data_IF_809220645122
#
_entry.id   IF_809220645122
#
_cell.length_a   1.000
_cell.length_b   1.000
_cell.length_c   1.000
_cell.angle_alpha   90.00
_cell.angle_beta   90.00
_cell.angle_gamma   90.00
#
_symmetry.space_group_name_H-M   'P 1'
#
loop_
_entity.id
_entity.type
_entity.pdbx_description
1 polymer ?
#
# COMPACT_ATOMS: atom_id res chain seq x y z
N UNK A 1 -24.07 -4.20 -14.38
CA UNK A 1 -23.06 -3.51 -15.26
C UNK A 1 -22.96 -1.83 -14.90
N UNK A 2 -21.91 -1.86 -13.91
CA UNK A 2 -21.22 -0.21 -13.57
C UNK A 2 -20.25 0.40 -14.67
N UNK A 3 -20.41 1.27 -15.08
CA UNK A 3 -19.60 1.65 -15.56
C UNK A 3 -18.31 2.35 -14.83
N UNK A 4 -17.15 1.48 -15.46
CA UNK A 4 -15.95 2.17 -14.24
C UNK A 4 -15.73 3.57 -15.02
N UNK A 5 -15.68 4.47 -14.53
CA UNK A 5 -15.33 5.70 -14.50
C UNK A 5 -13.83 6.21 -14.66
N UNK A 6 -13.64 5.41 -16.31
CA UNK A 6 -12.22 5.45 -16.73
C UNK A 6 -11.22 7.13 -16.18
N UNK A 7 -12.02 7.95 -16.52
CA UNK A 7 -12.30 9.23 -16.93
C UNK A 7 -11.38 9.25 -15.57
N UNK A 8 -12.17 9.53 -14.14
CA UNK A 8 -11.74 9.39 -12.71
C UNK A 8 -10.22 9.08 -12.46
N UNK A 9 -10.45 7.80 -12.79
CA UNK A 9 -9.02 6.83 -12.81
C UNK A 9 -7.56 7.87 -13.52
N UNK A 10 -8.33 8.40 -14.90
CA UNK A 10 -7.15 8.64 -15.40
C UNK A 10 -6.42 10.25 -14.62
N UNK A 11 -7.36 10.89 -14.63
CA UNK A 11 -6.96 12.18 -14.05
C UNK A 11 -6.22 12.04 -12.78
N UNK A 12 -6.86 10.78 -11.81
CA UNK A 12 -5.92 10.45 -10.93
C UNK A 12 -4.50 10.17 -11.31
N UNK A 13 -4.11 9.45 -11.93
CA UNK A 13 -2.83 8.52 -12.42
C UNK A 13 -2.01 10.04 -13.10
N UNK A 14 -2.56 11.06 -13.99
CA UNK A 14 -1.63 12.24 -14.66
C UNK A 14 -1.40 13.16 -13.35
N UNK A 15 -2.22 13.48 -12.16
CA UNK A 15 -1.88 14.33 -11.33
C UNK A 15 -0.58 13.51 -10.18
N UNK A 16 -0.89 11.95 -10.29
CA UNK A 16 0.69 11.13 -9.50
C UNK A 16 1.57 11.58 -10.58
N UNK A 17 1.31 11.49 -11.80
CA UNK A 17 2.69 11.62 -12.85
C UNK A 17 2.90 13.25 -12.49
N UNK A 18 2.44 13.76 -13.03
CA UNK A 18 2.57 15.30 -12.66
C UNK A 18 3.58 15.82 -11.35
N UNK A 19 3.26 14.98 -10.14
CA UNK A 19 3.40 15.13 -8.65
C UNK A 19 4.79 14.63 -8.32
N UNK A 20 4.98 13.65 -9.36
CA UNK A 20 6.57 12.96 -9.76
C UNK A 20 7.39 13.65 -10.49
N UNK A 21 6.90 14.47 -11.50
CA UNK A 21 8.14 14.85 -12.23
C UNK A 21 8.77 16.09 -11.89
N UNK A 22 7.98 17.18 -11.38
CA UNK A 22 8.52 18.26 -10.81
C UNK A 22 9.21 18.75 -10.18
N UNK A 23 10.19 17.96 -9.52
CA UNK A 23 11.44 18.32 -9.05
C UNK A 23 12.60 17.68 -8.85
N UNK A 24 13.74 17.33 -9.67
CA UNK A 24 14.58 16.87 -9.37
C UNK A 24 15.76 17.22 -8.14
N UNK A 25 15.48 15.25 -6.53
CA UNK A 25 16.49 15.87 -6.11
C UNK A 25 15.99 16.60 -4.49
N UNK A 26 15.26 16.40 -3.50
CA UNK A 26 15.05 16.28 -2.75
C UNK A 26 14.21 15.62 -1.55
N UNK A 27 12.68 14.96 -2.09
CA UNK A 27 11.77 14.61 -1.65
C UNK A 27 11.84 13.38 -0.61
N UNK A 28 11.35 13.19 0.28
CA UNK A 28 10.86 12.30 1.49
C UNK A 28 10.23 11.69 0.67
N UNK A 29 10.85 10.12 0.45
CA UNK A 29 9.64 9.01 0.06
C UNK A 29 8.62 8.81 1.08
N UNK A 30 8.71 8.79 2.12
CA UNK A 30 7.10 9.13 3.25
C UNK A 30 6.41 9.85 2.94
N UNK A 31 7.07 11.42 2.45
CA UNK A 31 6.02 12.44 2.49
C UNK A 31 5.25 11.65 1.26
N UNK A 32 6.12 11.61 0.45
CA UNK A 32 5.60 11.10 -1.44
C UNK A 32 4.21 9.90 -1.58
N UNK A 33 4.78 9.32 -0.73
CA UNK A 33 3.62 7.83 -0.50
C UNK A 33 2.63 8.54 0.63
N UNK A 34 2.65 9.09 1.45
CA UNK A 34 1.76 10.08 2.02
C UNK A 34 0.77 10.86 1.57
N UNK A 35 1.20 11.55 0.29
CA UNK A 35 0.55 12.67 -0.63
C UNK A 35 -0.32 11.76 -1.43
N UNK A 36 0.38 10.60 -2.00
CA UNK A 36 -0.20 9.32 -2.67
C UNK A 36 -1.29 8.61 -2.42
N UNK A 37 -1.19 8.14 -1.09
CA UNK A 37 -2.11 8.11 0.20
C UNK A 37 -3.19 8.81 0.39
N UNK A 38 -3.14 9.95 0.15
CA UNK A 38 -4.04 10.86 0.54
C UNK A 38 -4.72 11.21 -0.57
N UNK A 39 -4.14 11.40 -1.70
CA UNK A 39 -4.91 11.26 -3.11
C UNK A 39 -5.51 10.05 -3.37
N UNK A 40 -5.32 9.49 -3.13
CA UNK A 40 -6.20 8.01 -2.92
C UNK A 40 -7.70 8.63 -3.05
N UNK A 41 -9.04 8.12 -3.34
CA UNK A 41 -10.32 9.02 -3.89
C UNK A 41 -10.75 8.45 -2.76
N UNK A 42 -11.72 9.10 -2.48
CA UNK A 42 -12.94 9.30 -1.16
C UNK A 42 -13.44 7.56 -1.31
N UNK A 43 -13.60 6.75 -2.06
CA UNK A 43 -13.96 5.57 -2.55
C UNK A 43 -12.89 4.65 -2.16
N UNK A 44 -11.68 4.88 -2.01
CA UNK A 44 -11.06 3.75 -1.08
C UNK A 44 -10.84 3.92 0.27
N UNK A 45 -11.30 5.27 0.51
CA UNK A 45 -10.78 5.04 2.46
C UNK A 45 -12.09 4.86 3.36
N UNK A 46 -13.34 4.32 2.54
CA UNK A 46 -14.26 3.75 3.26
C UNK A 46 -14.44 2.04 3.38
N UNK A 47 -13.11 1.64 2.55
CA UNK A 47 -13.35 0.19 2.32
C UNK A 47 -13.10 -0.41 3.58
N UNK A 48 -12.97 -1.58 3.53
CA UNK A 48 -12.26 -2.59 4.49
C UNK A 48 -11.84 -3.33 3.68
N UNK A 49 -10.08 -3.29 4.30
CA UNK A 49 -8.71 -4.10 3.96
C UNK A 49 -9.33 -5.54 2.36
N UNK A 50 -10.35 -6.22 2.52
CA UNK A 50 -11.04 -7.10 1.49
C UNK A 50 -11.80 -6.54 0.69
N UNK A 51 -12.72 -5.48 0.73
CA UNK A 51 -13.19 -4.57 -0.12
C UNK A 51 -12.33 -3.92 -1.03
N UNK A 52 -11.20 -3.51 -0.55
CA UNK A 52 -10.22 -3.17 -1.25
C UNK A 52 -9.44 -3.87 -1.97
N UNK A 53 -9.08 -5.16 -1.75
CA UNK A 53 -8.15 -6.01 -2.25
C UNK A 53 -9.15 -6.79 -3.66
N UNK A 54 -10.13 -6.95 -3.29
CA UNK A 54 -11.01 -7.10 -4.00
C UNK A 54 -11.37 -5.94 -5.07
N UNK A 55 -11.84 -5.19 -5.22
CA UNK A 55 -12.00 -3.62 -6.05
C UNK A 55 -10.07 -3.76 -6.93
N UNK A 56 -9.08 -4.14 -6.21
CA UNK A 56 -8.22 -4.00 -6.86
C UNK A 56 -7.59 -4.93 -7.69
N UNK A 57 -8.36 -5.92 -7.57
CA UNK A 57 -7.97 -7.28 -8.80
C UNK A 57 -9.12 -7.39 -9.69
N UNK A 58 -10.13 -6.46 -9.63
CA UNK A 58 -11.24 -6.08 -10.72
C UNK A 58 -10.74 -5.21 -11.12
N UNK A 59 -9.74 -4.42 -11.09
CA UNK A 59 -9.29 -3.36 -11.56
C UNK A 59 -8.35 -3.48 -12.47
N UNK A 60 -7.26 -4.69 -12.07
CA UNK A 60 -5.89 -5.36 -13.27
C UNK A 60 -6.91 -6.48 -13.59
N UNK A 61 -7.96 -6.67 -14.09
CA UNK A 61 -8.37 -7.58 -15.08
C UNK A 61 -8.33 -9.52 -14.30
N UNK A 62 -8.15 -9.61 -12.88
CA UNK A 62 -7.51 -10.84 -12.27
C UNK A 62 -8.73 -11.34 -11.71
N UNK A 63 -8.87 -12.84 -12.24
CA UNK A 63 -9.53 -13.97 -11.48
C UNK A 63 -8.99 -14.34 -10.87
N UNK A 64 -9.94 -14.82 -9.43
CA UNK A 64 -8.98 -15.34 -8.34
C UNK A 64 -8.23 -16.76 -8.61
N UNK A 65 -8.51 -17.34 -9.91
CA UNK A 65 -7.80 -18.17 -9.99
C UNK A 65 -6.44 -17.74 -10.82
N UNK A 66 -6.21 -16.81 -11.74
CA UNK A 66 -4.87 -16.04 -11.79
C UNK A 66 -4.40 -15.85 -11.34
N UNK A 67 -4.95 -15.10 -10.15
CA UNK A 67 -3.61 -14.55 -8.96
C UNK A 67 -3.73 -15.76 -8.30
N UNK A 68 -4.52 -16.63 -7.83
CA UNK A 68 -3.55 -18.03 -7.24
C UNK A 68 -2.50 -18.29 -7.87
N UNK A 69 -2.45 -18.23 -8.98
CA UNK A 69 -1.30 -18.73 -9.43
C UNK A 69 -0.19 -17.75 -9.58
N UNK A 70 -0.28 -16.55 -9.47
CA UNK A 70 0.97 -15.07 -9.44
C UNK A 70 0.79 -15.17 -8.15
N UNK A 71 0.31 -14.96 -7.05
CA UNK A 71 0.64 -14.94 -5.84
C UNK A 71 1.07 -15.94 -4.97
N UNK A 72 1.16 -17.06 -5.59
CA UNK A 72 1.12 -18.34 -4.59
C UNK A 72 0.44 -18.61 -3.32
N UNK A 73 -0.88 -17.84 -3.29
CA UNK A 73 -2.01 -18.14 -2.79
C UNK A 73 -3.10 -19.38 -3.58
N UNK A 74 -3.52 -20.12 -2.68
CA UNK A 74 -5.07 -20.64 -2.89
C UNK A 74 -5.81 -20.13 -2.88
N UNK A 75 -6.76 -20.61 -3.85
CA UNK A 75 -7.88 -19.85 -3.98
C UNK A 75 -9.08 -19.60 -3.41
N UNK A 76 -8.84 -20.67 -2.33
CA UNK A 76 -9.79 -20.08 -1.49
C UNK A 76 -9.79 -18.93 -0.28
N UNK A 77 -7.63 -19.02 0.14
CA UNK A 77 -7.46 -18.15 0.94
C UNK A 77 -7.85 -16.80 0.17
N UNK A 78 -7.33 -16.59 -1.30
CA UNK A 78 -8.14 -15.16 -1.95
C UNK A 78 -9.62 -14.71 -1.60
N UNK A 79 -10.08 -16.01 -1.98
CA UNK A 79 -11.73 -15.64 -1.00
C UNK A 79 -11.79 -15.08 0.26
N UNK A 80 -10.80 -15.85 1.23
CA UNK A 80 -10.99 -15.33 2.62
C UNK A 80 -10.69 -13.91 2.53
N UNK A 81 -9.50 -13.68 2.20
CA UNK A 81 -9.32 -11.98 2.33
C UNK A 81 -10.07 -11.03 1.71
N UNK A 82 -10.86 -11.45 0.13
CA UNK A 82 -11.29 -10.81 -0.47
C UNK A 82 -12.95 -10.66 0.27
N UNK A 83 -13.23 -11.26 1.58
CA UNK A 83 -14.57 -11.64 2.57
C UNK A 83 -13.72 -10.70 3.90
N UNK A 84 -12.72 -10.45 3.81
CA UNK A 84 -12.04 -9.49 4.99
C UNK A 84 -11.49 -10.47 6.18
N UNK A 85 -11.81 -11.50 6.03
CA UNK A 85 -11.92 -13.14 6.80
C UNK A 85 -10.04 -13.21 7.26
N UNK A 86 -9.48 -12.92 6.68
CA UNK A 86 -8.19 -13.12 6.62
C UNK A 86 -6.97 -11.85 5.96
N UNK A 87 -7.32 -10.27 6.99
CA UNK A 87 -6.14 -9.39 7.05
C UNK A 87 -4.36 -9.31 7.46
N UNK A 88 -3.90 -10.54 7.47
CA UNK A 88 -2.73 -10.72 7.74
C UNK A 88 -2.05 -10.19 7.03
N UNK A 89 -0.86 -9.28 7.47
CA UNK A 89 0.01 -8.70 6.46
C UNK A 89 0.80 -9.52 5.63
N UNK A 90 1.53 -10.56 6.14
CA UNK A 90 1.95 -11.38 5.21
C UNK A 90 1.07 -12.13 4.16
N UNK A 91 -0.23 -12.39 4.60
CA UNK A 91 -1.00 -12.81 3.41
C UNK A 91 -1.20 -11.40 2.06
N UNK A 92 -1.71 -10.27 2.91
CA UNK A 92 -2.10 -9.10 2.22
C UNK A 92 -0.65 -8.93 1.27
N UNK A 93 0.15 -8.96 1.51
CA UNK A 93 1.59 -8.78 0.87
C UNK A 93 1.45 -9.54 -0.64
N UNK A 94 1.45 -10.98 -0.16
CA UNK A 94 1.19 -11.92 -1.22
C UNK A 94 0.21 -11.80 -2.24
N UNK A 95 -0.84 -11.18 -1.91
CA UNK A 95 -2.38 -10.99 -2.40
C UNK A 95 -1.49 -9.62 -3.37
N UNK A 96 -1.43 -8.50 -2.68
CA UNK A 96 -0.49 -7.54 -3.37
C UNK A 96 0.16 -7.60 -4.85
N UNK A 97 1.17 -8.29 -4.08
CA UNK A 97 2.27 -8.34 -5.32
C UNK A 97 1.87 -9.46 -6.35
N UNK A 98 0.56 -10.16 -6.08
CA UNK A 98 0.17 -11.20 -7.45
C UNK A 98 -0.43 -10.43 -8.31
N UNK A 99 -1.08 -9.04 -7.87
CA UNK A 99 -1.56 -8.00 -8.49
C UNK A 99 -0.99 -7.13 -9.07
N UNK A 100 0.95 -7.66 -9.35
CA UNK A 100 1.94 -6.46 -9.54
C UNK A 100 2.08 -5.14 -8.62
N UNK A 101 1.30 -5.07 -7.35
CA UNK A 101 1.81 -4.38 -6.60
C UNK A 101 2.29 -4.35 -5.23
N UNK A 102 2.78 -3.51 -4.85
CA UNK A 102 3.76 -3.41 -3.88
C UNK A 102 2.95 -2.73 -2.29
N UNK A 103 2.65 -3.38 -0.80
CA UNK A 103 1.65 -3.59 -0.31
C UNK A 103 3.24 -2.32 0.92
N UNK A 104 2.28 -1.00 1.05
CA UNK A 104 2.90 -0.06 1.95
C UNK A 104 2.27 0.40 3.27
N UNK A 105 3.20 0.76 4.42
CA UNK A 105 2.43 0.67 5.25
C UNK A 105 2.70 1.98 5.95
N UNK A 106 2.15 3.46 5.87
CA UNK A 106 2.01 4.93 6.05
C UNK A 106 1.96 5.06 7.42
N UNK A 107 2.36 5.98 8.23
CA UNK A 107 1.94 6.88 9.51
C UNK A 107 0.85 7.70 9.30
N UNK A 108 -0.05 7.42 10.27
CA UNK A 108 -1.18 8.53 9.93
C UNK A 108 -0.80 9.93 10.52
N UNK A 109 -0.74 10.93 9.38
CA UNK A 109 -0.30 11.97 9.67
C UNK A 109 1.03 12.26 9.11
N UNK A 110 1.48 13.84 8.57
CA UNK A 110 2.67 14.65 8.50
C UNK A 110 3.78 13.59 9.26
N UNK A 111 4.60 12.87 8.56
CA UNK A 111 5.60 12.38 8.87
C UNK A 111 7.04 12.62 7.75
N UNK A 112 8.05 13.45 7.93
CA UNK A 112 8.84 13.65 7.36
C UNK A 112 9.85 11.59 7.67
N UNK A 113 10.62 11.80 6.84
CA UNK A 113 11.93 10.21 6.72
C UNK A 113 12.64 10.96 8.45
N UNK A 114 13.07 12.33 8.01
CA UNK A 114 13.60 13.13 8.92
C UNK A 114 13.02 12.97 10.22
N UNK A 115 12.28 13.47 10.76
CA UNK A 115 11.22 13.89 11.59
C UNK A 115 11.06 11.91 12.47
N UNK A 116 11.04 11.19 11.43
CA UNK A 116 10.87 9.33 12.11
C UNK A 116 12.22 9.24 12.30
N UNK A 117 13.72 9.77 11.62
CA UNK A 117 14.77 9.12 11.93
C UNK A 117 15.07 9.50 13.46
N UNK A 118 15.10 11.26 13.44
CA UNK A 118 15.17 11.74 14.88
C UNK A 118 14.50 11.53 16.15
N UNK A 119 13.33 11.21 15.70
CA UNK A 119 12.38 10.43 16.76
C UNK A 119 12.95 8.99 17.26
N UNK A 120 13.31 8.45 16.04
CA UNK A 120 13.89 6.58 16.48
C UNK A 120 15.29 6.96 17.38
N UNK A 121 16.05 8.02 16.97
CA UNK A 121 17.94 8.20 17.68
C UNK A 121 17.00 9.02 19.11
N UNK A 122 16.19 9.72 19.09
CA UNK A 122 15.60 10.18 21.16
C UNK A 122 15.01 9.12 21.28
N UNK A 123 14.23 8.09 20.90
CA UNK A 123 13.82 6.58 21.79
C UNK A 123 14.90 6.01 21.64
N UNK A 124 15.92 5.95 20.94
CA UNK A 124 17.41 4.88 21.22
C UNK A 124 18.15 5.79 22.76
N UNK A 125 17.96 7.01 22.55
CA UNK A 125 18.98 7.49 24.21
C UNK A 125 17.94 7.64 25.15
N UNK A 126 16.70 7.76 24.46
CA UNK A 126 16.23 7.37 25.74
C UNK A 126 15.81 6.31 26.75
N UNK A 127 16.29 5.17 26.00
CA UNK A 127 16.38 3.48 26.29
C UNK A 127 15.19 2.80 26.27
N UNK A 128 14.03 3.58 25.25
CA UNK A 128 12.80 3.18 25.47
C UNK A 128 12.87 1.98 24.29
N UNK A 129 13.99 2.16 23.21
CA UNK A 129 13.93 1.17 21.97
C UNK A 129 15.52 0.39 22.17
N UNK A 130 16.02 -0.96 22.54
CA UNK A 130 17.22 -1.24 21.67
C UNK A 130 17.75 -1.70 20.48
N UNK A 131 18.63 -1.06 20.18
CA UNK A 131 18.59 -1.68 18.43
C UNK A 131 19.08 -3.65 18.82
N UNK A 132 18.32 -4.19 17.84
CA UNK A 132 18.57 -6.13 18.23
C UNK A 132 19.13 -5.91 16.90
N UNK A 133 20.57 -6.36 17.47
CA UNK A 133 21.29 -7.26 16.24
C UNK A 133 20.99 -7.66 15.16
N UNK A 134 20.99 -7.22 14.04
CA UNK A 134 21.16 -7.93 12.94
C UNK A 134 20.92 -9.20 12.83
N UNK A 135 20.23 -10.31 13.02
CA UNK A 135 19.87 -11.22 12.63
C UNK A 135 21.44 -11.80 10.72
N UNK A 136 22.80 -12.39 11.56
CA UNK A 136 23.45 -12.82 10.62
C UNK A 136 22.39 -13.84 9.64
N UNK A 137 22.49 -13.24 8.24
CA UNK A 137 22.14 -14.22 7.32
C UNK A 137 22.78 -15.90 6.93
#
# INVERSE_FOLDING_TARGET
MTGVDIVSDLEAIQKMEQLLETDPFEYDVVEQALRAGSAATEKWRGLNPGEAALALRNRVDLTQRQLAALSGLPRSKIALIEAGQDVRLSTMRKYFMGCGCELLLLPRGPASALAMKNRMINLEREGVIERRRRYPR
#
